data_IF_166353964665
#
_entry.id   IF_166353964665
#
_cell.length_a   1.000
_cell.length_b   1.000
_cell.length_c   1.000
_cell.angle_alpha   90.00
_cell.angle_beta   90.00
_cell.angle_gamma   90.00
#
_symmetry.space_group_name_H-M   'P 1'
#
loop_
_entity.id
_entity.type
_entity.pdbx_description
1 polymer ?
#
# COMPACT_ATOMS: atom_id res chain seq x y z
N UNK A 1 0.03 -2.54 54.90
CA UNK A 1 0.18 -2.09 53.86
C UNK A 1 1.23 -2.95 53.04
N UNK A 2 0.51 -3.38 52.10
CA UNK A 2 1.36 -4.35 50.97
C UNK A 2 1.07 -4.68 49.33
N UNK A 3 -0.24 -3.93 49.42
CA UNK A 3 -0.98 -4.45 48.37
C UNK A 3 -1.14 -2.74 46.89
N UNK A 4 -0.90 -1.95 47.88
CA UNK A 4 -0.81 -0.42 47.35
C UNK A 4 0.38 -0.48 45.78
N UNK A 5 1.55 -0.84 46.19
CA UNK A 5 2.17 -0.58 45.29
C UNK A 5 2.70 -1.54 43.89
N UNK A 6 1.84 -2.96 44.33
CA UNK A 6 2.04 -3.85 43.29
C UNK A 6 0.85 -3.51 41.76
N UNK A 7 0.22 -2.58 42.97
CA UNK A 7 -1.08 -1.86 41.83
C UNK A 7 -0.69 -0.50 40.71
N UNK A 8 0.17 -0.41 41.73
CA UNK A 8 0.78 1.11 40.49
C UNK A 8 2.38 0.27 39.93
N UNK A 9 2.77 -0.43 40.30
CA UNK A 9 3.67 -1.10 38.79
C UNK A 9 2.84 -2.06 37.97
N UNK A 10 1.75 -2.60 38.34
CA UNK A 10 1.41 -3.60 36.90
C UNK A 10 0.59 -2.37 36.41
N UNK A 11 -0.07 -0.99 36.70
CA UNK A 11 -0.53 -0.07 35.90
C UNK A 11 0.42 0.51 34.79
N UNK A 12 1.81 0.73 35.64
CA UNK A 12 2.86 1.04 34.77
C UNK A 12 3.72 0.55 33.53
N UNK A 13 3.49 -1.09 34.13
CA UNK A 13 4.14 -1.57 32.78
C UNK A 13 2.94 -2.17 31.85
N UNK A 14 1.51 -2.16 32.02
CA UNK A 14 0.54 -1.87 31.03
C UNK A 14 0.68 -0.60 30.27
N UNK A 15 0.83 0.61 30.59
CA UNK A 15 1.09 1.92 30.12
C UNK A 15 2.41 1.44 28.92
N UNK A 16 3.22 1.11 29.89
CA UNK A 16 4.57 1.20 28.81
C UNK A 16 4.53 0.18 27.56
N UNK A 17 4.09 -1.10 27.83
CA UNK A 17 3.33 -2.44 26.90
C UNK A 17 2.76 -1.16 25.42
N UNK A 18 1.53 -0.56 26.03
CA UNK A 18 0.24 0.05 25.04
C UNK A 18 1.24 1.06 24.28
N UNK A 19 2.55 1.79 24.59
CA UNK A 19 3.33 2.86 24.63
C UNK A 19 4.65 2.18 23.27
N UNK A 20 4.34 0.98 23.53
CA UNK A 20 5.73 0.41 22.93
C UNK A 20 5.16 -0.65 21.50
N UNK A 21 3.95 -0.85 21.57
CA UNK A 21 3.40 -1.63 20.81
C UNK A 21 2.65 -0.78 19.38
N UNK A 22 2.73 0.54 19.58
CA UNK A 22 1.85 1.51 18.28
C UNK A 22 2.75 2.10 17.36
N UNK A 23 3.76 1.07 16.91
CA UNK A 23 4.30 0.96 15.81
C UNK A 23 3.13 1.48 14.54
N UNK A 24 2.78 2.22 14.46
CA UNK A 24 1.13 2.47 13.33
C UNK A 24 1.97 2.38 12.19
N UNK A 25 1.69 1.61 11.53
CA UNK A 25 1.68 1.37 9.89
C UNK A 25 0.59 1.74 9.49
N UNK A 26 1.12 2.93 8.90
CA UNK A 26 0.26 3.69 7.91
C UNK A 26 -0.58 3.57 7.15
N UNK A 27 -1.86 2.56 6.76
CA UNK A 27 -2.27 1.86 5.89
C UNK A 27 -2.80 2.98 5.44
N UNK A 28 -2.90 3.29 4.09
CA UNK A 28 -3.71 4.29 3.04
C UNK A 28 -5.32 3.52 3.05
N UNK A 29 -5.87 4.40 3.41
CA UNK A 29 -8.05 3.58 3.69
C UNK A 29 -7.87 3.58 1.68
N UNK A 30 -8.35 2.53 1.45
CA UNK A 30 -8.86 2.28 -0.03
C UNK A 30 -10.09 3.04 -0.03
N UNK A 31 -9.61 3.99 -0.94
CA UNK A 31 -10.70 4.64 -1.21
C UNK A 31 -12.37 4.03 -1.89
N UNK A 32 -12.23 2.84 -1.93
CA UNK A 32 -13.72 2.17 -2.84
C UNK A 32 -13.98 0.39 -1.94
N UNK A 33 -15.06 0.80 -1.31
CA UNK A 33 -15.65 -0.43 -1.14
C UNK A 33 -15.82 -1.69 -1.95
N UNK A 34 -15.95 -2.87 -1.73
CA UNK A 34 -16.35 -4.28 -2.65
C UNK A 34 -17.62 -3.51 -3.69
N UNK A 35 -17.12 -3.46 -4.82
CA UNK A 35 -17.71 -3.20 -6.42
C UNK A 35 -17.73 -3.35 -7.69
N UNK A 36 -18.22 -4.73 -7.36
CA UNK A 36 -17.98 -5.44 -8.24
C UNK A 36 -18.37 -5.06 -9.66
N UNK A 37 -17.49 -5.00 -10.92
CA UNK A 37 -17.67 -4.64 -11.80
C UNK A 37 -17.00 -5.40 -13.00
N UNK A 38 -18.29 -6.44 -13.83
CA UNK A 38 -17.77 -7.59 -14.12
C UNK A 38 -18.56 -8.19 -14.20
N UNK A 39 -18.59 -9.90 -15.11
CA UNK A 39 -19.29 -10.90 -15.13
C UNK A 39 -18.47 -11.60 -14.03
N UNK A 40 -19.61 -12.53 -13.47
CA UNK A 40 -19.62 -13.41 -12.66
C UNK A 40 -19.53 -12.66 -11.24
N UNK A 41 -19.62 -11.15 -10.68
CA UNK A 41 -19.08 -11.04 -9.44
C UNK A 41 -18.07 -10.85 -9.04
N UNK A 42 -16.81 -10.68 -9.86
CA UNK A 42 -15.17 -10.84 -9.32
C UNK A 42 -14.57 -9.92 -9.29
N UNK A 43 -13.77 -9.31 -8.33
CA UNK A 43 -13.04 -8.08 -7.86
C UNK A 43 -11.80 -8.22 -7.61
N UNK A 44 -10.90 -7.93 -8.50
CA UNK A 44 -9.38 -7.45 -7.60
C UNK A 44 -9.61 -6.44 -6.89
N UNK A 45 -9.01 -6.18 -5.76
CA UNK A 45 -8.55 -5.16 -4.58
C UNK A 45 -6.69 -5.49 -4.37
N UNK A 46 -6.81 -4.18 -4.31
CA UNK A 46 -5.07 -3.84 -4.27
C UNK A 46 -5.11 -2.39 -2.92
N UNK A 47 -4.27 -2.75 -1.66
CA UNK A 47 -4.15 -2.18 -1.43
C UNK A 47 -2.40 -1.59 -1.33
N UNK A 48 -2.08 -0.24 -0.67
CA UNK A 48 -0.79 -0.05 -0.78
C UNK A 48 0.00 0.50 0.70
N UNK A 49 0.54 0.22 1.33
CA UNK A 49 1.68 0.38 2.71
C UNK A 49 2.45 0.69 2.43
N UNK A 50 3.00 1.76 3.58
CA UNK A 50 4.52 1.37 3.41
C UNK A 50 4.97 1.24 4.99
N UNK A 51 6.19 1.53 5.11
CA UNK A 51 6.88 1.25 6.09
C UNK A 51 7.12 2.76 6.79
N UNK A 52 7.51 2.87 8.31
CA UNK A 52 8.01 4.29 8.54
C UNK A 52 8.94 5.18 8.33
N UNK A 53 9.74 4.65 7.87
CA UNK A 53 10.96 5.63 7.15
C UNK A 53 10.28 6.94 6.53
N UNK A 54 9.35 7.32 6.24
CA UNK A 54 8.60 8.77 6.05
C UNK A 54 8.41 9.32 7.19
N UNK A 55 8.64 9.01 8.49
CA UNK A 55 8.20 9.39 9.61
C UNK A 55 9.82 9.95 10.48
N UNK A 56 11.15 9.59 9.85
CA UNK A 56 11.95 10.36 10.36
C UNK A 56 12.58 11.48 8.83
N UNK A 57 12.99 12.60 9.78
CA UNK A 57 13.02 13.41 8.59
C UNK A 57 14.04 12.77 7.75
N UNK A 58 14.00 13.68 6.25
CA UNK A 58 15.01 13.86 5.44
C UNK A 58 15.59 14.70 5.04
N UNK A 59 17.04 15.01 5.11
CA UNK A 59 17.64 15.79 4.70
C UNK A 59 17.76 16.64 3.29
N UNK A 60 17.75 17.85 3.25
CA UNK A 60 18.42 18.53 1.33
C UNK A 60 20.00 17.54 1.25
N UNK A 61 19.58 16.99 -0.21
CA UNK A 61 20.55 16.47 -0.93
C UNK A 61 20.44 14.50 -0.49
N UNK A 62 19.82 14.51 0.72
CA UNK A 62 19.45 12.84 1.31
C UNK A 62 18.67 12.18 0.09
N UNK A 63 18.95 10.94 -0.19
CA UNK A 63 18.14 10.11 -0.85
C UNK A 63 17.42 8.75 0.12
N UNK A 64 15.86 8.79 0.60
CA UNK A 64 15.98 7.83 1.48
C UNK A 64 15.03 6.82 0.46
N UNK A 65 15.36 5.36 1.12
CA UNK A 65 14.47 4.09 0.61
C UNK A 65 13.20 4.19 1.75
N UNK A 66 11.76 4.00 0.83
CA UNK A 66 11.13 3.08 1.69
C UNK A 66 10.36 2.16 1.41
N UNK A 67 10.16 1.21 2.10
CA UNK A 67 9.53 0.27 1.86
C UNK A 67 8.28 0.36 1.78
N UNK A 68 7.73 -0.20 0.56
CA UNK A 68 6.41 -0.10 -0.05
C UNK A 68 5.80 -2.12 -0.08
N UNK A 69 4.84 -1.27 0.55
CA UNK A 69 4.06 -3.55 0.56
C UNK A 69 2.79 -3.24 -0.83
N UNK A 70 2.75 -3.81 -1.59
CA UNK A 70 1.05 -3.92 -2.49
C UNK A 70 0.96 -4.81 -1.61
N UNK A 71 -0.67 -5.16 -1.57
CA UNK A 71 -1.32 -6.14 -1.15
C UNK A 71 -2.92 -6.48 -2.19
N UNK A 72 -2.68 -7.79 -2.67
CA UNK A 72 -3.35 -7.96 -3.96
C UNK A 72 -4.29 -8.91 -3.31
N UNK A 73 -5.74 -8.75 -3.50
CA UNK A 73 -6.59 -10.21 -3.27
C UNK A 73 -7.86 -10.05 -3.89
N UNK A 74 -8.42 -10.92 -4.34
CA UNK A 74 -9.56 -11.10 -4.66
C UNK A 74 -10.98 -11.12 -4.32
N UNK A 75 -12.37 -10.78 -4.42
CA UNK A 75 -13.33 -10.56 -3.51
C UNK A 75 -14.41 -11.34 -4.95
N UNK A 76 -15.18 -12.34 -4.45
CA UNK A 76 -16.33 -13.15 -5.08
C UNK A 76 -17.52 -13.09 -4.17
N UNK A 77 -18.58 -13.42 -4.88
CA UNK A 77 -20.21 -13.40 -3.71
C UNK A 77 -20.75 -14.89 -4.61
N UNK A 78 -20.49 -15.04 -5.94
CA UNK A 78 -21.27 -16.21 -6.17
C UNK A 78 -20.33 -17.73 -6.37
N UNK A 79 -21.35 -18.65 -6.07
CA UNK A 79 -20.84 -20.39 -6.56
C UNK A 79 -19.90 -20.11 -7.99
N UNK A 80 -20.49 -19.38 -8.95
CA UNK A 80 -19.74 -19.31 -10.61
C UNK A 80 -18.72 -18.65 -10.17
N UNK A 81 -18.30 -17.56 -9.39
CA UNK A 81 -17.32 -16.97 -9.33
C UNK A 81 -16.38 -17.51 -8.55
N UNK A 82 -16.90 -18.74 -7.38
CA UNK A 82 -15.55 -19.59 -7.07
C UNK A 82 -14.80 -20.36 -7.79
N UNK A 83 -16.05 -20.95 -8.44
CA UNK A 83 -15.46 -22.02 -9.72
C UNK A 83 -14.92 -21.65 -10.49
N UNK A 84 -14.78 -20.12 -10.86
CA UNK A 84 -14.25 -19.04 -12.35
C UNK A 84 -12.52 -18.82 -11.30
N UNK A 85 -12.78 -18.50 -10.34
CA UNK A 85 -11.79 -18.41 -9.73
C UNK A 85 -10.46 -19.36 -9.50
N UNK A 86 -10.80 -20.56 -9.23
CA UNK A 86 -10.45 -21.62 -9.03
C UNK A 86 -9.74 -22.44 -10.62
N UNK A 87 -10.34 -21.78 -12.15
CA UNK A 87 -9.91 -21.77 -12.95
C UNK A 87 -9.11 -20.82 -13.63
N UNK A 88 -9.13 -19.56 -12.70
CA UNK A 88 -7.79 -18.50 -13.04
C UNK A 88 -6.78 -18.76 -11.91
N UNK A 89 -6.57 -19.61 -11.32
CA UNK A 89 -5.43 -19.76 -9.91
C UNK A 89 -4.57 -20.16 -10.90
N UNK A 90 -3.19 -19.10 -10.31
CA UNK A 90 -2.27 -19.34 -10.61
C UNK A 90 -2.01 -18.23 -12.15
N UNK A 91 -2.77 -17.50 -12.60
CA UNK A 91 -2.89 -16.58 -13.73
C UNK A 91 -1.97 -15.20 -13.08
N UNK A 92 -1.58 -14.41 -13.91
CA UNK A 92 -1.15 -13.70 -13.27
C UNK A 92 -1.98 -12.17 -14.36
N UNK A 93 -1.99 -10.94 -13.42
CA UNK A 93 -2.13 -9.73 -14.29
C UNK A 93 -1.76 -8.54 -13.83
N UNK A 94 -1.13 -7.76 -15.03
CA UNK A 94 -0.11 -6.44 -14.94
C UNK A 94 -0.59 -5.56 -13.96
N UNK A 95 0.15 -4.99 -12.80
CA UNK A 95 0.05 -3.68 -12.73
C UNK A 95 0.97 -2.57 -12.37
N UNK A 96 0.85 -1.61 -12.77
CA UNK A 96 1.77 -0.50 -13.00
C UNK A 96 1.33 0.50 -11.65
N UNK A 97 2.92 0.98 -11.49
CA UNK A 97 3.01 2.06 -10.73
C UNK A 97 3.71 3.28 -11.05
N UNK A 98 3.11 4.81 -10.70
CA UNK A 98 3.66 5.31 -10.82
C UNK A 98 3.52 6.36 -9.78
N UNK A 99 4.69 7.59 -9.94
CA UNK A 99 4.81 9.09 -9.40
C UNK A 99 3.27 9.94 -9.99
N UNK A 100 2.03 10.63 -9.47
CA UNK A 100 1.45 11.28 -10.00
C UNK A 100 1.88 12.97 -9.86
N UNK A 101 2.02 12.85 -8.49
CA UNK A 101 2.20 14.37 -8.06
C UNK A 101 3.62 14.21 -7.16
N UNK A 102 4.41 15.08 -7.01
CA UNK A 102 5.22 15.49 -5.36
C UNK A 102 5.85 17.16 -5.80
N UNK A 103 6.34 17.53 -4.49
CA UNK A 103 6.74 18.79 -4.36
C UNK A 103 7.92 18.83 -5.40
N UNK A 104 7.89 20.16 -5.69
CA UNK A 104 8.98 20.52 -6.97
C UNK A 104 10.47 20.67 -6.36
N UNK A 105 10.62 20.46 -5.26
CA UNK A 105 11.68 20.39 -4.56
C UNK A 105 12.06 18.94 -4.21
N UNK A 106 11.42 18.20 -4.64
CA UNK A 106 11.97 16.17 -4.60
C UNK A 106 11.86 16.10 -5.86
N UNK A 107 12.75 14.88 -5.52
CA UNK A 107 12.40 13.85 -6.57
C UNK A 107 12.29 12.33 -6.30
N UNK A 108 10.88 11.72 -7.02
CA UNK A 108 10.49 10.38 -6.19
C UNK A 108 10.20 9.31 -7.67
N UNK A 109 10.47 8.52 -7.61
CA UNK A 109 10.47 7.16 -8.29
C UNK A 109 10.52 5.87 -7.62
N UNK A 110 9.22 4.97 -8.37
CA UNK A 110 9.54 3.51 -7.36
C UNK A 110 10.03 2.01 -8.41
N UNK A 111 10.59 1.26 -8.16
CA UNK A 111 11.38 0.41 -8.56
C UNK A 111 10.96 -0.92 -7.68
N UNK A 112 10.66 -1.78 -8.38
CA UNK A 112 9.85 -1.73 -9.88
C UNK A 112 8.45 -0.95 -9.83
N UNK A 113 8.68 -0.46 -10.83
CA UNK A 113 7.27 0.26 -11.48
C UNK A 113 6.17 -0.69 -11.95
N UNK A 114 6.06 -1.86 -12.90
CA UNK A 114 5.18 -2.48 -13.16
C UNK A 114 5.55 -3.82 -12.47
N UNK A 115 4.43 -4.33 -11.87
CA UNK A 115 4.85 -5.44 -10.94
C UNK A 115 3.63 -6.51 -11.56
N UNK A 116 3.38 -8.02 -10.90
CA UNK A 116 2.79 -8.90 -11.93
C UNK A 116 1.58 -9.27 -10.15
N UNK A 117 0.58 -9.22 -10.28
CA UNK A 117 -0.74 -9.54 -9.33
C UNK A 117 -0.45 -11.10 -10.20
N UNK A 118 -1.28 -12.16 -9.14
CA UNK A 118 -0.78 -13.94 -9.16
C UNK A 118 -2.30 -14.06 -8.52
N UNK A 119 -3.68 -14.46 -9.14
CA UNK A 119 -4.85 -15.15 -8.56
C UNK A 119 -4.57 -16.27 -7.45
N UNK A 120 -4.94 -15.50 -6.24
CA UNK A 120 -4.26 -17.07 -5.76
C UNK A 120 -5.96 -17.02 -4.53
N UNK A 121 -6.54 -18.13 -5.10
CA UNK A 121 -7.99 -18.24 -4.19
C UNK A 121 -7.96 -18.04 -2.77
N UNK A 122 -8.39 -17.06 -2.03
CA UNK A 122 -9.04 -16.78 -0.41
C UNK A 122 -7.54 -17.08 -0.04
N UNK A 123 -6.02 -16.33 -0.73
CA UNK A 123 -5.12 -15.56 -0.28
C UNK A 123 -4.89 -14.23 -0.66
N UNK A 124 -4.10 -13.65 -0.23
CA UNK A 124 -3.73 -12.20 -0.59
C UNK A 124 -2.22 -12.41 -0.89
N UNK A 125 -2.06 -11.97 -1.78
CA UNK A 125 -0.84 -12.03 -2.66
C UNK A 125 0.20 -10.69 -2.37
N UNK A 126 1.12 -10.83 -1.57
CA UNK A 126 1.95 -9.35 -0.68
C UNK A 126 3.60 -9.49 -2.08
N UNK A 127 3.72 -8.37 -2.64
CA UNK A 127 4.54 -7.93 -3.37
C UNK A 127 5.50 -6.57 -2.72
N UNK A 128 6.57 -6.72 -2.48
CA UNK A 128 7.69 -5.26 -2.02
C UNK A 128 8.27 -4.89 -3.15
N UNK A 129 7.98 -3.10 -2.75
CA UNK A 129 8.76 -2.34 -3.52
C UNK A 129 9.64 -1.54 -3.04
N UNK A 130 10.44 -0.80 -3.78
CA UNK A 130 11.28 0.24 -3.03
C UNK A 130 10.77 1.66 -3.72
N UNK A 131 10.16 2.55 -3.09
CA UNK A 131 9.97 3.92 -3.40
C UNK A 131 11.37 4.89 -2.64
N UNK A 132 11.58 5.79 -3.58
CA UNK A 132 12.75 6.45 -3.30
C UNK A 132 12.60 8.30 -3.36
N UNK A 133 13.05 8.75 -2.27
CA UNK A 133 12.56 10.19 -2.38
C UNK A 133 13.87 10.55 -2.22
N UNK A 134 13.96 11.65 -2.59
CA UNK A 134 15.53 12.42 -2.95
C UNK A 134 14.95 13.79 -2.80
N UNK A 135 15.53 14.28 -1.84
CA UNK A 135 15.50 16.29 -1.62
C UNK A 135 16.48 16.88 -2.50
N UNK A 136 16.26 18.04 -3.22
CA UNK A 136 17.04 18.64 -3.62
C UNK A 136 17.61 19.22 -2.41
N UNK A 137 18.83 19.99 -2.79
CA UNK A 137 19.52 20.81 -1.97
C UNK A 137 19.14 22.02 -1.78
N UNK A 138 18.51 22.25 -2.47
CA UNK A 138 17.15 23.91 -2.25
C UNK A 138 16.26 23.23 -1.63
N UNK A 139 15.93 22.22 -0.99
CA UNK A 139 14.56 21.79 0.17
C UNK A 139 14.65 22.09 0.95
N UNK A 140 13.26 23.19 1.42
CA UNK A 140 12.86 23.55 2.73
C UNK A 140 13.78 22.81 3.93
N UNK A 141 14.94 23.10 4.59
CA UNK A 141 15.62 23.29 5.96
C UNK A 141 14.78 23.00 6.85
N UNK A 142 13.71 23.82 6.81
CA UNK A 142 12.59 22.99 8.27
C UNK A 142 11.55 21.65 8.40
N UNK A 143 11.72 21.92 9.58
CA UNK A 143 10.56 20.19 9.28
C UNK A 143 9.69 20.50 8.67
N UNK A 144 9.40 20.38 7.75
CA UNK A 144 8.36 20.44 6.57
C UNK A 144 7.57 19.31 5.92
N UNK A 145 5.89 19.30 5.72
CA UNK A 145 5.57 17.91 5.12
C UNK A 145 5.61 18.26 3.66
N UNK A 146 6.43 17.19 3.41
CA UNK A 146 6.35 16.53 1.58
C UNK A 146 4.97 15.89 1.31
N UNK A 147 4.17 15.69 0.45
CA UNK A 147 3.23 15.03 0.25
C UNK A 147 3.86 14.01 -1.63
N UNK A 148 3.91 12.84 -1.52
CA UNK A 148 4.02 12.28 -2.85
C UNK A 148 2.29 11.01 -3.02
N UNK A 149 1.98 11.46 -4.37
CA UNK A 149 0.90 10.57 -5.10
C UNK A 149 1.56 9.35 -5.59
N UNK A 150 0.97 8.51 -5.19
CA UNK A 150 1.20 7.18 -6.51
C UNK A 150 0.17 6.98 -7.11
N UNK A 151 -0.02 6.55 -8.28
CA UNK A 151 -1.12 6.10 -9.00
C UNK A 151 -0.82 5.00 -8.93
N UNK A 152 -1.63 3.88 -8.70
CA UNK A 152 -1.69 2.24 -9.42
C UNK A 152 -2.69 1.84 -10.25
N UNK A 153 -2.34 1.54 -11.14
CA UNK A 153 -3.40 0.67 -11.92
C UNK A 153 -3.48 -0.41 -12.32
N UNK A 154 -4.68 -0.91 -12.48
CA UNK A 154 -4.60 -2.76 -12.68
C UNK A 154 -5.44 -2.66 -13.73
N UNK A 155 -4.97 -3.50 -14.76
CA UNK A 155 -5.41 -3.51 -16.05
C UNK A 155 -6.80 -4.70 -16.37
N UNK A 156 -7.26 -4.47 -17.17
CA UNK A 156 -8.59 -5.48 -17.25
C UNK A 156 -8.09 -6.83 -17.45
N UNK A 157 -8.36 -8.11 -16.90
CA UNK A 157 -8.21 -9.45 -17.13
C UNK A 157 -8.84 -9.64 -17.98
N UNK A 158 -8.91 -9.97 -19.94
CA UNK A 158 -9.47 -10.67 -20.60
C UNK A 158 -9.63 -12.21 -20.02
N UNK A 159 -10.76 -12.77 -20.47
CA UNK A 159 -10.76 -14.77 -20.37
C UNK A 159 -10.40 -15.22 -21.96
N UNK A 160 -10.84 -16.61 -22.36
CA UNK A 160 -10.38 -16.62 -22.84
C UNK A 160 -10.47 -16.00 -24.56
N UNK A 161 -9.42 -16.39 -25.72
CA UNK A 161 -10.24 -15.63 -27.47
C UNK A 161 -10.00 -14.34 -26.77
N UNK A 162 -9.93 -13.33 -26.04
CA UNK A 162 -9.94 -11.92 -25.50
C UNK A 162 -10.98 -11.16 -25.75
N UNK A 163 -12.49 -11.75 -25.60
CA UNK A 163 -13.88 -11.40 -26.29
C UNK A 163 -14.30 -10.65 -25.10
N UNK A 164 -14.05 -11.22 -23.96
CA UNK A 164 -14.94 -11.04 -22.11
C UNK A 164 -14.19 -10.66 -21.56
N UNK A 165 -14.23 -9.53 -20.79
CA UNK A 165 -13.74 -9.00 -19.74
C UNK A 165 -14.17 -10.12 -18.41
N UNK A 166 -13.30 -10.76 -17.58
CA UNK A 166 -13.27 -11.50 -16.58
C UNK A 166 -13.08 -11.01 -15.06
N UNK A 167 -12.64 -9.82 -15.37
CA UNK A 167 -12.09 -9.04 -14.13
C UNK A 167 -11.65 -7.38 -14.60
N UNK A 168 -12.57 -6.07 -14.18
CA UNK A 168 -12.28 -5.12 -14.57
C UNK A 168 -11.21 -4.70 -13.99
N UNK A 169 -10.44 -3.58 -14.85
CA UNK A 169 -9.27 -3.40 -14.32
C UNK A 169 -9.76 -1.78 -13.62
N UNK A 170 -8.83 -1.14 -12.56
CA UNK A 170 -9.70 0.15 -12.00
C UNK A 170 -7.78 0.67 -11.42
N UNK A 171 -8.31 2.28 -11.75
CA UNK A 171 -7.22 3.19 -11.02
C UNK A 171 -7.58 4.00 -9.77
N UNK A 172 -6.52 3.59 -8.79
CA UNK A 172 -6.56 4.06 -7.61
C UNK A 172 -5.27 4.85 -7.09
N UNK A 173 -5.10 5.81 -6.23
CA UNK A 173 -4.09 6.75 -5.95
C UNK A 173 -4.26 6.80 -4.59
N UNK A 174 -2.99 7.23 -3.65
CA UNK A 174 -2.20 6.76 -2.93
C UNK A 174 -1.75 8.11 -2.62
N UNK A 175 -2.26 8.88 -1.61
CA UNK A 175 -0.99 9.71 -1.48
C UNK A 175 -0.82 9.35 0.49
N UNK A 176 1.30 9.52 0.35
CA UNK A 176 1.77 8.90 1.35
C UNK A 176 2.70 10.59 1.67
N UNK A 177 2.67 11.01 3.12
CA UNK A 177 3.33 12.05 3.77
C UNK A 177 4.80 11.50 4.08
N UNK A 178 5.60 12.67 4.24
CA UNK A 178 7.00 12.12 4.75
C UNK A 178 7.63 14.22 4.99
N UNK A 179 8.44 13.68 6.16
CA UNK A 179 8.83 15.05 6.74
C UNK A 179 10.36 14.92 6.47
N UNK A 180 10.70 16.23 5.57
CA UNK A 180 11.74 17.05 4.98
C UNK A 180 12.25 17.89 6.64
N UNK A 181 13.87 17.71 6.79
CA UNK A 181 14.33 18.24 7.95
C UNK A 181 15.37 18.91 7.34
N UNK A 182 16.22 19.39 8.45
CA UNK A 182 17.63 20.35 8.57
C UNK A 182 18.40 18.83 8.38
#
# INVERSE_FOLDING_TARGET
MKTRGMRIFFILCTVIVILLTNGSTSLAKPQNGYHPQGLFNLQFVMNLSWGNETQEPISPGETRKVNLTVVTYTIFRSLYGRMLLHLLEGSSFPIQLSIEDKPDWCIAWIIPENITGVIIPHEAFNQNLLLFIHLNDDAPSNYTSGLVKIRCIIEDKKGPFNIFTLVKGYEQNYTMEFTAGP
#
